data_IF_391266842766
#
_entry.id   IF_391266842766
#
_cell.length_a   1.000
_cell.length_b   1.000
_cell.length_c   1.000
_cell.angle_alpha   90.00
_cell.angle_beta   90.00
_cell.angle_gamma   90.00
#
_symmetry.space_group_name_H-M   'P 1'
#
loop_
_entity.id
_entity.type
_entity.pdbx_description
1 polymer ?
#
# COMPACT_ATOMS: atom_id res chain seq x y z
N UNK A 1 -30.39 -26.16 13.02
CA UNK A 1 -28.81 -26.64 12.26
C UNK A 1 -27.71 -26.20 12.79
N UNK A 2 -26.61 -27.06 13.24
CA UNK A 2 -25.57 -26.69 13.65
C UNK A 2 -24.60 -25.20 13.33
N UNK A 3 -24.40 -24.52 13.88
CA UNK A 3 -23.35 -23.39 13.28
C UNK A 3 -21.97 -24.36 12.89
N UNK A 4 -21.20 -24.33 11.55
CA UNK A 4 -20.42 -25.17 11.53
C UNK A 4 -19.41 -24.39 11.98
N UNK A 5 -18.66 -24.77 13.27
CA UNK A 5 -17.41 -24.57 13.97
C UNK A 5 -16.32 -24.42 12.90
N UNK A 6 -15.50 -23.50 12.72
CA UNK A 6 -14.35 -23.12 12.01
C UNK A 6 -13.81 -21.86 11.49
N UNK A 7 -14.73 -20.73 11.17
CA UNK A 7 -14.55 -19.53 10.56
C UNK A 7 -14.31 -18.26 11.92
N UNK A 8 -13.49 -17.82 12.07
CA UNK A 8 -13.52 -16.35 12.83
C UNK A 8 -14.72 -15.14 12.84
N UNK A 9 -14.61 -15.16 11.10
CA UNK A 9 -15.83 -14.15 10.74
C UNK A 9 -16.14 -14.88 9.43
N UNK A 10 -17.46 -14.96 9.82
CA UNK A 10 -17.85 -15.63 8.69
C UNK A 10 -18.78 -14.55 8.18
N UNK A 11 -18.60 -15.04 6.58
CA UNK A 11 -18.66 -13.94 5.42
C UNK A 11 -20.84 -14.35 5.36
N UNK A 12 -21.44 -12.66 4.87
CA UNK A 12 -22.71 -12.58 5.27
C UNK A 12 -23.47 -13.40 4.21
N UNK A 13 -22.73 -13.68 2.84
CA UNK A 13 -23.30 -14.00 1.50
C UNK A 13 -23.35 -15.86 1.91
N UNK A 14 -22.73 -16.25 2.97
CA UNK A 14 -22.85 -17.42 2.97
C UNK A 14 -21.59 -18.37 2.29
N UNK A 15 -20.59 -18.12 1.54
CA UNK A 15 -19.87 -18.35 0.65
C UNK A 15 -18.65 -18.94 1.86
N UNK A 16 -18.19 -20.32 1.65
CA UNK A 16 -17.64 -20.28 3.13
C UNK A 16 -15.74 -20.45 2.59
N UNK A 17 -15.56 -20.15 1.15
CA UNK A 17 -14.56 -19.90 0.63
C UNK A 17 -14.19 -18.67 1.10
N UNK A 18 -14.85 -17.59 1.51
CA UNK A 18 -14.87 -15.96 1.62
C UNK A 18 -14.59 -15.87 3.18
N UNK A 19 -14.77 -16.85 4.38
CA UNK A 19 -14.76 -16.95 5.85
C UNK A 19 -13.26 -16.39 6.12
N UNK A 20 -13.21 -15.37 7.24
CA UNK A 20 -12.23 -15.16 7.43
C UNK A 20 -11.77 -16.55 8.18
N UNK A 21 -10.65 -16.74 8.44
CA UNK A 21 -10.21 -18.08 9.47
C UNK A 21 -8.25 -17.37 9.58
N UNK A 22 -8.19 -17.19 10.81
CA UNK A 22 -6.77 -16.73 11.35
C UNK A 22 -6.27 -17.60 11.56
N UNK A 23 -4.79 -17.56 11.03
CA UNK A 23 -3.81 -19.08 11.15
C UNK A 23 -3.15 -18.79 12.55
N UNK A 24 -3.07 -17.82 13.24
CA UNK A 24 -3.10 -17.36 14.89
C UNK A 24 -3.58 -18.54 15.49
N UNK A 25 -5.01 -18.73 15.29
CA UNK A 25 -5.91 -19.43 16.20
C UNK A 25 -5.13 -21.22 15.80
N UNK A 26 -4.67 -21.33 15.44
CA UNK A 26 -4.19 -23.02 15.05
C UNK A 26 -2.68 -23.10 14.82
N UNK A 27 -1.65 -22.58 14.59
CA UNK A 27 -0.21 -22.76 14.71
C UNK A 27 0.13 -21.34 15.26
N UNK A 28 1.14 -21.25 16.17
CA UNK A 28 2.22 -20.20 16.10
C UNK A 28 2.55 -19.86 14.92
N UNK A 29 3.24 -18.45 14.53
CA UNK A 29 3.10 -18.23 13.46
C UNK A 29 4.72 -17.38 13.51
N UNK A 30 5.67 -18.28 12.26
CA UNK A 30 6.64 -18.11 11.76
C UNK A 30 7.25 -16.66 12.42
N UNK A 31 8.42 -16.42 12.67
CA UNK A 31 9.12 -15.06 12.24
C UNK A 31 9.40 -14.28 11.20
N UNK A 32 8.84 -13.56 10.49
CA UNK A 32 9.25 -12.67 9.69
C UNK A 32 8.11 -11.85 9.00
N UNK A 33 8.00 -11.16 8.01
CA UNK A 33 7.19 -10.49 7.16
C UNK A 33 6.77 -10.94 5.99
N UNK A 34 5.08 -11.01 5.75
CA UNK A 34 4.23 -10.94 4.22
C UNK A 34 4.15 -9.54 3.89
N UNK A 35 4.45 -9.18 2.76
CA UNK A 35 3.53 -8.34 2.21
C UNK A 35 2.17 -8.58 1.58
N UNK A 36 1.19 -7.33 1.88
CA UNK A 36 -0.12 -8.11 1.16
C UNK A 36 -0.44 -6.64 0.16
N UNK A 37 -0.28 -7.55 -1.16
CA UNK A 37 -0.91 -6.33 -2.07
C UNK A 37 -2.24 -6.63 -2.26
N UNK A 38 -3.29 -5.48 -2.39
CA UNK A 38 -4.28 -5.97 -2.94
C UNK A 38 -4.72 -4.33 -4.38
N UNK A 39 -4.52 -5.40 -5.47
CA UNK A 39 -4.68 -4.60 -6.43
C UNK A 39 -6.09 -5.03 -7.41
N UNK A 40 -6.00 -3.94 -8.27
CA UNK A 40 -6.47 -3.88 -9.25
C UNK A 40 -6.44 -3.19 -10.68
N UNK A 41 -6.27 -3.59 -11.64
CA UNK A 41 -5.71 -3.02 -12.74
C UNK A 41 -4.35 -2.74 -12.39
N UNK A 42 -3.05 -3.20 -12.16
CA UNK A 42 -1.58 -2.58 -12.09
C UNK A 42 -0.61 -3.27 -12.67
N UNK A 43 -1.63 -3.77 -13.87
CA UNK A 43 -0.10 -4.53 -15.04
C UNK A 43 0.84 -3.63 -15.33
N UNK A 44 0.60 -2.61 -15.31
CA UNK A 44 1.74 -1.24 -15.82
C UNK A 44 2.81 -1.13 -14.30
N UNK A 45 1.82 -1.38 -13.56
CA UNK A 45 3.34 -0.99 -12.37
C UNK A 45 3.94 -1.74 -11.41
N UNK A 46 3.25 -3.52 -11.77
CA UNK A 46 4.00 -4.33 -11.34
C UNK A 46 5.39 -4.82 -11.55
N UNK A 47 6.15 -4.80 -12.43
CA UNK A 47 7.19 -4.92 -13.03
C UNK A 47 8.37 -3.93 -11.99
N UNK A 48 7.82 -2.85 -11.64
CA UNK A 48 8.58 -1.68 -10.71
C UNK A 48 8.63 -2.24 -9.63
N UNK A 49 6.89 -2.60 -8.99
CA UNK A 49 6.62 -2.61 -7.20
C UNK A 49 6.83 -4.13 -7.32
N UNK A 50 6.82 -5.16 -8.09
CA UNK A 50 6.80 -6.39 -7.20
C UNK A 50 8.82 -6.73 -6.98
N UNK A 51 9.80 -6.68 -7.92
CA UNK A 51 10.66 -7.33 -7.73
C UNK A 51 11.74 -6.84 -6.36
N UNK A 52 11.67 -5.66 -6.03
CA UNK A 52 12.13 -5.01 -4.78
C UNK A 52 11.06 -5.71 -3.54
N UNK A 53 10.02 -6.10 -3.61
CA UNK A 53 9.01 -6.35 -2.84
C UNK A 53 9.74 -7.78 -2.12
N UNK A 54 9.77 -8.24 -3.32
CA UNK A 54 10.06 -10.00 -3.37
C UNK A 54 11.81 -10.09 -2.51
N UNK A 55 12.52 -8.89 -2.78
CA UNK A 55 13.66 -9.10 -2.10
C UNK A 55 13.78 -8.93 -0.70
N UNK A 56 12.31 -8.08 -0.45
CA UNK A 56 12.72 -7.46 0.59
C UNK A 56 11.96 -8.09 2.07
N UNK A 57 10.73 -9.15 1.43
CA UNK A 57 10.03 -10.02 2.41
C UNK A 57 10.14 -11.47 2.63
N UNK A 58 9.57 -12.14 3.09
CA UNK A 58 9.73 -13.71 3.59
C UNK A 58 8.83 -14.24 2.11
N UNK A 59 7.44 -13.62 2.38
CA UNK A 59 6.35 -14.10 1.43
C UNK A 59 5.86 -12.80 0.93
N UNK A 60 4.65 -12.89 -0.29
CA UNK A 60 4.02 -11.92 -0.97
C UNK A 60 2.73 -12.55 -1.13
N UNK A 61 1.66 -12.05 -0.42
CA UNK A 61 0.38 -12.69 -0.84
C UNK A 61 -0.06 -11.03 -2.01
N UNK A 62 -0.82 -11.29 -2.93
CA UNK A 62 -1.13 -10.74 -3.99
C UNK A 62 -2.62 -10.88 -4.19
N UNK A 63 -3.53 -10.36 -3.72
CA UNK A 63 -5.02 -10.53 -3.70
C UNK A 63 -5.25 -9.43 -5.17
N UNK A 64 -6.15 -10.15 -6.50
CA UNK A 64 -6.53 -9.38 -7.27
C UNK A 64 -8.12 -9.44 -7.16
N UNK A 65 -8.36 -7.95 -7.12
CA UNK A 65 -9.87 -7.37 -6.73
C UNK A 65 -10.62 -7.42 -8.49
N UNK A 66 -10.44 -8.46 -9.48
CA UNK A 66 -11.03 -8.50 -10.91
C UNK A 66 -10.19 -7.47 -11.56
N UNK A 67 -9.01 -7.77 -11.59
CA UNK A 67 -8.12 -6.88 -12.89
C UNK A 67 -8.90 -7.19 -14.16
N UNK A 68 -8.76 -6.34 -15.11
CA UNK A 68 -8.84 -6.77 -16.41
C UNK A 68 -7.82 -6.54 -17.39
N UNK A 69 -6.88 -5.67 -17.09
CA UNK A 69 -5.42 -5.51 -17.82
C UNK A 69 -4.26 -6.78 -17.71
N UNK A 70 -5.00 -7.61 -17.15
CA UNK A 70 -3.69 -9.06 -17.28
C UNK A 70 -2.62 -8.66 -16.15
N UNK A 71 -3.06 -8.01 -14.73
CA UNK A 71 -2.50 -7.87 -13.73
C UNK A 71 -2.26 -9.37 -13.29
N UNK A 72 -3.02 -9.94 -13.21
CA UNK A 72 -2.47 -11.51 -12.69
C UNK A 72 -1.11 -12.15 -13.24
N UNK A 73 -1.32 -12.31 -14.70
CA UNK A 73 -0.64 -12.60 -15.75
C UNK A 73 1.23 -12.54 -15.50
N UNK A 74 0.85 -10.71 -15.35
CA UNK A 74 2.22 -10.06 -15.15
C UNK A 74 2.49 -10.34 -13.49
N UNK A 75 1.78 -10.63 -12.78
CA UNK A 75 2.34 -10.95 -11.13
C UNK A 75 2.89 -12.34 -11.09
N UNK A 76 2.04 -13.29 -12.02
CA UNK A 76 2.43 -14.73 -11.83
C UNK A 76 4.85 -14.61 -12.58
N UNK A 77 4.35 -13.92 -13.90
CA UNK A 77 5.77 -13.65 -14.12
C UNK A 77 6.71 -13.00 -14.00
N UNK A 78 6.35 -12.19 -13.19
CA UNK A 78 7.60 -11.36 -12.38
C UNK A 78 8.18 -12.17 -11.07
N UNK A 79 6.78 -12.40 -10.36
CA UNK A 79 7.29 -13.90 -9.26
C UNK A 79 8.37 -14.66 -10.00
N UNK A 80 8.12 -15.46 -11.30
CA UNK A 80 8.71 -16.57 -11.60
C UNK A 80 10.28 -15.85 -12.36
N UNK A 81 10.16 -14.63 -12.46
CA UNK A 81 11.27 -13.73 -13.20
C UNK A 81 12.25 -13.78 -12.09
N UNK A 82 11.78 -13.43 -11.01
CA UNK A 82 12.53 -12.92 -9.85
C UNK A 82 12.92 -14.02 -9.00
N UNK A 83 12.44 -15.29 -9.44
CA UNK A 83 12.79 -17.08 -9.02
C UNK A 83 12.26 -16.76 -7.42
N UNK A 84 11.06 -16.47 -7.18
CA UNK A 84 10.17 -16.55 -6.04
C UNK A 84 8.81 -17.20 -6.10
N UNK A 85 8.65 -17.95 -7.19
CA UNK A 85 7.26 -18.48 -6.95
C UNK A 85 6.88 -19.75 -6.01
N UNK A 86 7.60 -20.02 -5.48
CA UNK A 86 7.75 -20.43 -4.14
C UNK A 86 7.30 -19.92 -2.56
N UNK A 87 7.17 -18.48 -2.92
CA UNK A 87 6.97 -17.65 -1.39
C UNK A 87 5.89 -16.61 -1.95
N UNK A 88 5.56 -16.51 -3.03
CA UNK A 88 4.34 -15.91 -3.78
C UNK A 88 3.04 -16.22 -3.32
N UNK A 89 1.79 -15.66 -3.26
CA UNK A 89 0.52 -16.44 -3.61
C UNK A 89 -0.59 -15.23 -4.22
N UNK A 90 -0.79 -15.82 -5.09
CA UNK A 90 -1.61 -15.39 -6.47
C UNK A 90 -3.19 -15.89 -6.01
N UNK A 91 -4.22 -14.70 -5.28
CA UNK A 91 -5.25 -15.27 -4.57
C UNK A 91 -6.46 -14.09 -5.66
N UNK A 92 -7.78 -14.49 -6.22
CA UNK A 92 -8.83 -13.65 -6.34
C UNK A 92 -9.41 -13.19 -5.66
N UNK A 93 -10.54 -12.23 -5.56
CA UNK A 93 -11.59 -11.60 -4.61
C UNK A 93 -12.44 -11.28 -5.87
N UNK A 94 -13.55 -11.73 -6.40
CA UNK A 94 -14.50 -11.76 -7.50
C UNK A 94 -15.36 -10.38 -7.15
N UNK A 95 -15.17 -9.74 -6.24
CA UNK A 95 -16.61 -9.34 -5.30
C UNK A 95 -16.24 -7.47 -5.70
N UNK A 96 -17.52 -6.88 -5.84
CA UNK A 96 -17.48 -5.33 -6.01
C UNK A 96 -17.41 -4.60 -4.70
N UNK A 97 -15.84 -3.84 -4.10
CA UNK A 97 -15.60 -4.24 -2.55
C UNK A 97 -16.17 -2.55 -2.87
N UNK A 98 -16.97 -2.02 -1.55
CA UNK A 98 -17.26 -0.79 -1.54
C UNK A 98 -16.10 0.26 -1.64
N UNK A 99 -16.64 1.78 -1.62
CA UNK A 99 -15.25 2.31 -1.69
C UNK A 99 -15.48 3.01 -0.63
N UNK A 100 -14.17 3.36 -0.15
CA UNK A 100 -14.25 4.63 0.74
C UNK A 100 -15.35 5.69 1.05
N UNK A 101 -15.88 6.22 1.83
CA UNK A 101 -16.88 7.44 1.79
C UNK A 101 -18.59 6.34 2.33
N UNK A 102 -19.49 6.79 1.80
CA UNK A 102 -21.12 6.18 1.79
C UNK A 102 -21.04 5.20 1.61
N UNK A 103 -20.42 4.77 0.06
CA UNK A 103 -20.55 3.14 -0.05
C UNK A 103 -20.07 2.39 1.01
N UNK A 104 -18.86 2.69 1.48
CA UNK A 104 -18.21 1.74 2.78
C UNK A 104 -19.50 2.36 3.92
N UNK A 105 -19.61 3.22 4.24
CA UNK A 105 -20.80 3.48 5.38
C UNK A 105 -21.64 2.69 5.35
N UNK A 106 -22.83 2.49 4.30
CA UNK A 106 -23.65 1.83 4.33
C UNK A 106 -23.84 0.23 3.69
N UNK A 107 -21.97 -0.19 3.76
CA UNK A 107 -22.31 -1.69 3.82
C UNK A 107 -21.85 -2.55 4.86
N UNK A 108 -22.47 -3.36 5.28
CA UNK A 108 -22.49 -4.19 6.59
C UNK A 108 -21.19 -4.33 6.69
N UNK A 109 -20.31 -4.63 8.35
CA UNK A 109 -18.98 -4.88 8.29
C UNK A 109 -18.72 -6.36 7.77
N UNK A 110 -19.10 -7.69 7.81
CA UNK A 110 -19.40 -9.28 7.43
C UNK A 110 -19.75 -9.20 6.17
N UNK A 111 -20.15 -8.62 5.40
CA UNK A 111 -20.02 -8.91 3.55
C UNK A 111 -19.10 -8.92 3.23
N UNK A 112 -19.33 -9.62 2.31
CA UNK A 112 -17.95 -9.42 0.94
C UNK A 112 -17.48 -8.90 0.40
N UNK A 113 -19.20 -7.56 0.56
CA UNK A 113 -18.89 -6.39 -0.70
C UNK A 113 -18.03 -5.15 0.92
N UNK A 114 -17.67 -5.76 1.83
CA UNK A 114 -16.92 -4.41 2.77
C UNK A 114 -15.49 -4.97 2.66
N UNK A 115 -15.14 -2.86 2.25
CA UNK A 115 -14.08 -3.09 2.46
C UNK A 115 -13.13 -3.73 4.11
N UNK A 116 -14.13 -3.59 5.20
CA UNK A 116 -13.16 -4.35 6.47
C UNK A 116 -12.75 -5.15 6.44
N UNK A 117 -14.34 -6.44 5.79
CA UNK A 117 -14.12 -7.76 5.57
C UNK A 117 -13.11 -8.26 4.07
N UNK A 118 -12.67 -7.33 3.47
CA UNK A 118 -11.94 -7.84 2.26
C UNK A 118 -10.30 -7.63 2.45
N UNK A 119 -10.05 -6.57 3.76
CA UNK A 119 -9.04 -6.60 4.20
C UNK A 119 -8.46 -7.92 5.28
N UNK A 120 -9.57 -7.74 5.99
CA UNK A 120 -9.47 -9.09 6.79
C UNK A 120 -9.45 -10.37 6.45
N UNK A 121 -9.57 -10.70 5.02
CA UNK A 121 -9.65 -11.70 4.28
C UNK A 121 -8.47 -12.30 3.79
N UNK A 122 -8.41 -11.03 3.13
CA UNK A 122 -6.90 -10.95 2.10
C UNK A 122 -5.67 -11.24 3.19
N UNK A 123 -5.77 -10.82 4.44
CA UNK A 123 -4.47 -10.82 5.72
C UNK A 123 -4.52 -11.93 6.24
N UNK A 124 -5.79 -12.87 6.08
CA UNK A 124 -6.10 -14.25 6.91
C UNK A 124 -4.77 -15.46 5.82
N UNK A 125 -4.15 -15.15 4.73
CA UNK A 125 -3.63 -15.70 3.92
C UNK A 125 -2.18 -15.27 4.64
N UNK A 126 -1.83 -14.61 5.55
CA UNK A 126 -0.42 -14.15 5.88
C UNK A 126 -0.02 -15.18 6.88
N UNK A 127 0.71 -15.71 6.69
CA UNK A 127 1.72 -16.79 8.14
C UNK A 127 2.94 -16.53 8.45
N UNK A 128 3.08 -15.77 8.76
CA UNK A 128 4.46 -14.82 9.69
C UNK A 128 3.65 -13.99 10.74
N UNK A 129 4.56 -13.63 11.67
CA UNK A 129 4.29 -13.50 12.90
C UNK A 129 4.07 -11.80 12.72
N UNK A 130 4.50 -11.17 11.15
CA UNK A 130 4.20 -9.69 10.74
C UNK A 130 3.37 -9.74 9.55
N UNK A 131 2.60 -8.75 8.98
CA UNK A 131 1.71 -8.50 7.93
C UNK A 131 2.06 -6.92 7.92
N UNK A 132 2.48 -6.63 6.17
CA UNK A 132 2.74 -5.50 5.89
C UNK A 132 1.59 -5.21 4.76
N UNK A 133 0.91 -3.82 4.84
CA UNK A 133 0.02 -3.82 3.52
C UNK A 133 0.79 -2.84 2.74
N UNK A 134 0.79 -2.94 1.53
CA UNK A 134 1.11 -2.34 0.35
C UNK A 134 0.33 -1.99 -0.54
N UNK A 135 0.63 -1.00 -1.68
CA UNK A 135 -0.52 -0.79 -2.28
C UNK A 135 0.19 -0.98 -3.90
N UNK A 136 -0.01 -1.16 -5.09
CA UNK A 136 0.00 -1.69 -6.22
C UNK A 136 1.15 -0.78 -6.93
N UNK A 137 0.76 0.13 -6.73
CA UNK A 137 1.71 1.31 -7.30
C UNK A 137 2.44 1.86 -6.69
N UNK A 138 3.27 1.33 -5.22
CA UNK A 138 4.27 1.84 -4.43
C UNK A 138 5.85 1.14 -4.52
N UNK A 139 6.81 1.65 -5.17
CA UNK A 139 7.87 0.88 -5.41
C UNK A 139 8.90 1.40 -4.18
N UNK A 140 9.38 0.09 -3.67
CA UNK A 140 10.74 0.31 -2.63
C UNK A 140 12.06 1.11 -3.39
N UNK A 141 12.86 1.42 -2.99
CA UNK A 141 14.04 1.97 -3.10
C UNK A 141 15.23 0.69 -2.95
N UNK A 142 16.31 0.46 -3.20
CA UNK A 142 16.87 -0.57 -2.78
C UNK A 142 17.82 -0.47 -1.60
N UNK A 143 17.48 1.40 -0.66
CA UNK A 143 17.29 1.28 0.70
C UNK A 143 16.12 0.90 1.60
N UNK A 144 15.59 0.89 0.68
CA UNK A 144 13.78 0.42 1.69
C UNK A 144 14.06 -0.76 1.62
N UNK A 145 14.64 -1.72 0.91
CA UNK A 145 14.59 -2.96 0.39
C UNK A 145 15.45 -3.93 1.72
N UNK A 146 16.40 -3.19 1.95
CA UNK A 146 18.12 -3.42 2.96
C UNK A 146 17.05 -3.07 4.54
N UNK A 147 16.26 -2.18 4.26
CA UNK A 147 15.16 -1.47 5.63
C UNK A 147 14.27 -2.35 6.34
N UNK A 148 13.42 -3.28 5.33
CA UNK A 148 12.61 -4.13 5.34
C UNK A 148 13.10 -5.30 5.76
N UNK A 149 14.08 -5.69 5.22
CA UNK A 149 15.00 -7.31 4.77
C UNK A 149 15.38 -7.28 6.58
N UNK A 150 15.87 -5.99 7.04
CA UNK A 150 16.45 -5.86 8.01
C UNK A 150 15.14 -5.65 9.89
N UNK A 151 14.77 -5.10 9.09
CA UNK A 151 13.25 -5.02 10.01
C UNK A 151 12.58 -6.06 10.31
N UNK A 152 12.32 -6.85 9.49
CA UNK A 152 11.86 -8.44 9.85
C UNK A 152 12.85 -9.22 10.52
N UNK A 153 13.66 -9.37 10.80
CA UNK A 153 14.48 -9.94 11.85
C UNK A 153 14.09 -8.69 13.39
N UNK A 154 14.10 -7.82 13.02
CA UNK A 154 14.07 -7.04 15.17
C UNK A 154 12.50 -6.59 15.12
N UNK A 155 11.62 -7.02 14.45
CA UNK A 155 10.33 -6.85 14.58
C UNK A 155 10.19 -8.41 15.66
N UNK A 156 10.99 -9.56 15.96
CA UNK A 156 10.46 -10.55 16.37
C UNK A 156 10.19 -10.36 17.56
N UNK A 157 9.19 -10.62 18.18
CA UNK A 157 8.80 -10.68 19.41
C UNK A 157 8.45 -9.51 20.10
N UNK A 158 8.20 -8.45 19.30
CA UNK A 158 8.04 -7.44 19.42
C UNK A 158 6.29 -6.62 19.53
N UNK A 159 6.06 -5.70 19.63
CA UNK A 159 4.18 -5.00 19.59
C UNK A 159 4.49 -3.85 18.17
N UNK A 160 5.46 -3.60 17.71
CA UNK A 160 5.60 -2.59 16.69
C UNK A 160 4.84 -2.31 16.20
N UNK A 161 4.51 -1.02 16.13
CA UNK A 161 3.60 -0.95 14.46
C UNK A 161 4.53 -0.18 13.94
N UNK A 162 4.65 -0.24 12.57
CA UNK A 162 5.76 0.64 11.83
C UNK A 162 5.22 1.29 10.69
N UNK A 163 5.38 2.91 10.77
CA UNK A 163 4.93 3.57 10.02
C UNK A 163 6.13 4.11 8.33
N UNK A 164 5.35 3.95 7.32
CA UNK A 164 6.67 4.17 6.36
C UNK A 164 5.85 5.74 5.29
N UNK A 165 6.94 6.09 5.41
CA UNK A 165 6.85 7.57 4.65
C UNK A 165 6.83 7.01 3.57
N UNK A 166 5.90 7.38 2.39
CA UNK A 166 5.93 7.51 1.16
C UNK A 166 6.06 9.25 0.55
N UNK A 167 6.47 8.58 -0.76
CA UNK A 167 6.33 9.94 -1.57
C UNK A 167 5.95 9.73 -3.23
N UNK A 168 4.90 10.77 -3.14
CA UNK A 168 4.25 10.67 -5.01
C UNK A 168 5.35 10.95 -5.52
N UNK A 169 4.84 10.39 -6.39
CA UNK A 169 5.86 10.06 -8.16
C UNK A 169 5.24 10.39 -9.57
N UNK A 170 4.78 11.88 -9.95
CA UNK A 170 3.40 11.93 -11.01
C UNK A 170 4.65 11.67 -12.20
N UNK A 171 3.89 11.01 -12.70
CA UNK A 171 5.05 10.40 -13.79
C UNK A 171 4.64 10.94 -15.32
N UNK A 172 4.90 11.94 -16.36
CA UNK A 172 4.54 12.64 -17.15
C UNK A 172 5.22 12.20 -18.31
N UNK A 173 5.97 11.49 -18.72
CA UNK A 173 6.94 10.85 -19.27
C UNK A 173 7.53 9.55 -18.78
N UNK A 174 8.05 8.97 -20.10
CA UNK A 174 8.90 7.91 -19.53
C UNK A 174 10.60 8.09 -19.14
N UNK A 175 10.78 9.40 -19.80
CA UNK A 175 11.87 9.98 -18.69
C UNK A 175 11.67 11.39 -17.69
N UNK A 176 10.45 11.84 -17.63
CA UNK A 176 10.06 12.74 -16.63
C UNK A 176 9.30 12.46 -16.12
N UNK A 177 9.59 13.03 -14.29
CA UNK A 177 8.62 12.84 -13.08
C UNK A 177 8.59 13.83 -12.40
N UNK A 178 7.61 13.85 -11.65
CA UNK A 178 7.81 14.97 -10.45
C UNK A 178 7.72 14.44 -9.18
N UNK A 179 8.51 14.38 -8.13
CA UNK A 179 8.10 13.88 -6.98
C UNK A 179 7.79 15.38 -5.75
N UNK A 180 7.04 14.71 -5.14
CA UNK A 180 6.49 15.68 -3.87
C UNK A 180 7.32 15.52 -2.86
N UNK A 181 7.78 16.26 -2.09
CA UNK A 181 8.26 16.61 -1.05
C UNK A 181 7.61 17.67 0.14
N UNK A 182 6.69 18.07 -0.62
CA UNK A 182 5.93 19.07 0.08
C UNK A 182 4.73 18.56 1.30
N UNK A 183 4.79 17.52 1.44
CA UNK A 183 3.27 17.15 2.10
C UNK A 183 4.25 15.36 2.73
N UNK A 184 3.88 15.10 4.13
CA UNK A 184 4.02 13.91 4.80
C UNK A 184 3.05 12.87 4.42
N UNK A 185 2.97 12.15 3.92
CA UNK A 185 2.35 10.94 4.24
C UNK A 185 3.11 9.83 5.11
N UNK A 186 2.51 9.94 6.22
CA UNK A 186 3.35 8.37 7.23
C UNK A 186 2.16 8.00 7.60
N UNK A 187 1.76 6.59 7.23
CA UNK A 187 0.93 5.88 7.58
C UNK A 187 1.42 4.78 8.24
N UNK A 188 1.00 3.91 8.94
CA UNK A 188 1.36 2.84 9.55
C UNK A 188 0.78 1.34 8.63
N UNK A 189 1.99 0.75 8.18
CA UNK A 189 1.53 -0.25 6.61
C UNK A 189 1.75 -1.17 7.45
N UNK A 190 3.08 -1.75 8.94
CA UNK A 190 3.91 -2.77 9.02
C UNK A 190 3.16 -3.18 10.87
N UNK A 191 2.33 -4.07 10.86
CA UNK A 191 1.69 -4.63 12.20
C UNK A 191 2.16 -6.09 12.16
N UNK A 192 1.73 -6.29 13.66
CA UNK A 192 2.02 -7.77 14.34
C UNK A 192 0.60 -8.36 13.85
N UNK A 193 0.63 -9.66 13.44
CA UNK A 193 -0.81 -10.72 13.60
C UNK A 193 -1.25 -11.10 14.63
N UNK A 194 -2.26 -10.74 14.83
CA UNK A 194 -3.20 -11.37 16.15
C UNK A 194 -4.15 -10.32 15.99
N UNK A 195 -5.27 -11.28 17.32
CA UNK A 195 -6.59 -10.28 17.51
C UNK A 195 -6.92 -9.27 17.80
N UNK A 196 -5.50 -8.48 18.21
CA UNK A 196 -5.39 -7.00 18.31
C UNK A 196 -5.49 -6.20 17.33
N UNK A 197 -4.72 -7.02 16.04
CA UNK A 197 -4.22 -6.63 15.00
C UNK A 197 -5.05 -6.00 13.82
N UNK A 198 -6.31 -6.95 13.84
CA UNK A 198 -7.44 -6.85 12.73
C UNK A 198 -8.17 -5.60 11.96
N UNK A 199 -8.97 -5.68 11.15
CA UNK A 199 -9.33 -4.19 10.51
C UNK A 199 -10.57 -4.47 11.01
N UNK A 200 -11.11 -3.03 11.25
CA UNK A 200 -12.68 -2.96 12.22
C UNK A 200 -13.25 -1.51 11.06
N UNK A 201 -14.27 -1.75 11.31
CA UNK A 201 -14.80 -0.28 10.23
C UNK A 201 -15.19 0.54 11.22
N UNK A 202 -14.70 1.80 10.38
CA UNK A 202 -14.73 2.72 11.11
C UNK A 202 -16.05 3.64 10.09
N UNK A 203 -15.89 4.99 10.09
CA UNK A 203 -17.29 5.44 9.38
C UNK A 203 -17.31 5.39 7.85
N UNK A 204 -16.19 6.33 7.41
CA UNK A 204 -16.03 6.06 5.86
C UNK A 204 -14.81 5.01 5.22
N UNK A 205 -14.01 4.59 6.28
CA UNK A 205 -12.83 3.56 5.93
C UNK A 205 -12.84 2.47 6.72
N UNK A 206 -11.70 1.24 6.30
CA UNK A 206 -11.51 0.72 7.06
C UNK A 206 -9.95 0.99 7.95
N UNK A 207 -10.09 0.60 9.17
CA UNK A 207 -9.17 1.17 10.32
C UNK A 207 -8.51 -0.44 10.75
N UNK A 208 -6.85 -0.70 10.93
CA UNK A 208 -6.37 -1.24 11.53
C UNK A 208 -5.96 -1.34 12.94
N UNK A 209 -7.00 -1.69 14.07
CA UNK A 209 -6.82 -1.47 15.76
C UNK A 209 -5.60 -1.86 15.86
N UNK A 210 -5.26 -1.04 16.64
CA UNK A 210 -3.85 -1.91 17.64
C UNK A 210 -3.97 -0.90 18.87
N UNK A 211 -3.30 -1.53 20.03
CA UNK A 211 -3.30 -1.17 21.10
C UNK A 211 -2.40 -0.17 21.60
N UNK A 212 -2.97 0.46 22.24
CA UNK A 212 -1.73 1.91 23.11
C UNK A 212 -0.94 1.90 23.12
N UNK A 213 -0.14 0.62 23.89
CA UNK A 213 0.62 -0.08 23.93
C UNK A 213 2.18 -0.35 23.06
N UNK A 214 1.50 -0.56 21.69
CA UNK A 214 2.23 -1.06 21.05
C UNK A 214 3.28 0.25 20.66
N UNK A 215 4.17 -0.14 20.54
CA UNK A 215 5.48 0.57 20.03
C UNK A 215 5.81 1.32 18.49
N UNK A 216 6.15 1.98 18.70
CA UNK A 216 5.58 2.81 17.45
C UNK A 216 6.95 3.47 16.58
N UNK A 217 7.27 2.93 15.67
CA UNK A 217 8.36 2.85 14.65
C UNK A 217 8.27 3.82 13.51
N UNK A 218 9.24 4.87 13.38
CA UNK A 218 8.80 5.63 11.72
C UNK A 218 10.10 4.81 11.03
N UNK A 219 10.45 4.20 10.03
CA UNK A 219 10.56 4.39 9.00
C UNK A 219 11.10 5.97 8.40
N UNK A 220 12.80 5.79 7.67
CA UNK A 220 13.30 6.51 7.36
C UNK A 220 12.67 6.91 6.09
N UNK A 221 12.55 8.41 5.46
CA UNK A 221 12.08 8.68 3.99
C UNK A 221 13.08 8.63 3.27
N UNK A 222 12.57 8.39 2.12
CA UNK A 222 12.51 7.64 0.96
C UNK A 222 13.11 6.27 0.28
N UNK A 223 12.48 5.93 1.14
CA UNK A 223 12.56 4.22 1.13
C UNK A 223 11.38 3.63 -0.01
N UNK A 224 10.18 4.31 -0.23
CA UNK A 224 9.42 4.31 -1.40
C UNK A 224 9.00 5.56 -1.83
N UNK A 225 8.27 5.37 -3.07
CA UNK A 225 7.65 6.50 -3.67
C UNK A 225 6.29 5.38 -4.36
N UNK A 226 4.82 6.09 -4.37
CA UNK A 226 3.99 6.20 -4.96
C UNK A 226 3.78 6.71 -6.08
N UNK A 227 3.43 5.66 -7.48
CA UNK A 227 3.37 6.44 -8.96
C UNK A 227 2.24 7.11 -9.17
N UNK A 228 2.38 7.60 -9.89
CA UNK A 228 1.01 8.94 -10.00
C UNK A 228 0.92 9.17 -11.89
N UNK A 229 0.78 8.46 -12.94
CA UNK A 229 0.28 8.26 -13.58
C UNK A 229 -0.29 9.83 -14.46
N UNK A 230 -0.01 10.77 -15.20
CA UNK A 230 -0.65 11.53 -15.86
C UNK A 230 -0.96 11.90 -16.85
N UNK A 231 -0.85 10.29 -17.70
CA UNK A 231 -1.95 10.08 -18.70
C UNK A 231 -3.26 9.04 -18.25
N UNK A 232 -3.47 9.02 -16.68
CA UNK A 232 -4.85 8.40 -16.31
C UNK A 232 -5.42 9.16 -15.59
N UNK A 233 -6.34 9.29 -15.75
CA UNK A 233 -7.80 10.95 -14.74
C UNK A 233 -7.58 10.26 -13.56
N UNK A 234 -6.80 10.13 -12.45
CA UNK A 234 -7.29 9.88 -11.23
C UNK A 234 -8.28 10.06 -10.59
N UNK A 235 -8.55 11.35 -11.32
CA UNK A 235 -9.94 12.03 -10.47
C UNK A 235 -10.86 12.03 -11.36
N UNK A 236 -11.21 11.24 -12.42
CA UNK A 236 -12.54 11.39 -13.59
C UNK A 236 -13.70 10.22 -12.44
N UNK A 237 -13.32 9.56 -11.59
CA UNK A 237 -14.63 9.31 -10.37
C UNK A 237 -15.32 10.08 -9.36
N UNK A 238 -14.74 11.48 -9.45
CA UNK A 238 -14.90 12.11 -8.36
C UNK A 238 -16.20 13.39 -9.33
N UNK A 239 -17.21 13.05 -9.18
CA UNK A 239 -18.77 14.03 -9.30
C UNK A 239 -18.59 15.25 -9.33
N UNK A 240 -17.99 16.08 -8.23
CA UNK A 240 -17.39 17.19 -7.80
C UNK A 240 -16.26 17.65 -6.96
N UNK A 241 -15.76 18.53 -6.56
CA UNK A 241 -14.45 19.05 -5.75
C UNK A 241 -15.52 19.45 -4.58
N UNK A 242 -16.26 19.51 -4.30
CA UNK A 242 -17.35 20.19 -2.64
C UNK A 242 -17.12 18.91 -1.98
N UNK A 243 -16.49 18.05 -2.41
CA UNK A 243 -16.02 16.69 -1.06
C UNK A 243 -14.75 17.16 -0.32
N UNK A 244 -14.24 18.46 -0.79
CA UNK A 244 -12.81 18.26 0.23
C UNK A 244 -12.84 19.76 0.67
N UNK A 245 -14.16 19.50 2.12
CA UNK A 245 -13.88 20.34 2.86
C UNK A 245 -12.70 20.04 4.03
N UNK A 246 -12.29 21.38 4.29
CA UNK A 246 -10.84 21.52 4.84
C UNK A 246 -10.63 20.67 5.73
N UNK A 247 -11.21 20.45 6.78
CA UNK A 247 -10.82 19.34 7.69
C UNK A 247 -10.75 17.64 7.97
N UNK A 248 -11.49 17.39 6.87
CA UNK A 248 -11.41 16.13 6.44
C UNK A 248 -10.35 15.32 5.79
N UNK A 249 -9.79 15.80 4.40
CA UNK A 249 -8.67 15.23 3.64
C UNK A 249 -7.73 16.25 3.19
N UNK A 250 -6.74 16.47 3.86
CA UNK A 250 -5.52 17.43 3.55
C UNK A 250 -4.94 16.40 2.84
N UNK A 251 -4.98 14.93 2.41
CA UNK A 251 -3.79 14.69 1.41
C UNK A 251 -4.56 14.87 -0.07
N UNK A 252 -5.76 14.31 0.11
CA UNK A 252 -6.70 14.18 -1.16
C UNK A 252 -6.29 16.09 -2.06
N UNK A 253 -6.85 17.14 -1.24
CA UNK A 253 -6.24 18.29 -1.46
C UNK A 253 -5.21 19.18 -1.87
N UNK A 254 -3.62 17.76 -1.55
CA UNK A 254 -2.74 17.54 -1.83
C UNK A 254 -2.17 17.44 -3.33
N UNK A 255 -2.97 16.34 -3.12
CA UNK A 255 -3.25 15.09 -4.37
C UNK A 255 -3.92 16.19 -5.73
N UNK A 256 -4.68 16.67 -5.74
CA UNK A 256 -5.82 17.71 -6.52
C UNK A 256 -4.35 18.84 -7.23
N UNK A 257 -4.38 19.42 -6.05
CA UNK A 257 -3.32 20.64 -6.10
C UNK A 257 -1.92 20.61 -7.30
N UNK A 258 -1.31 19.74 -6.83
CA UNK A 258 -0.21 18.68 -7.61
C UNK A 258 -0.76 18.30 -8.94
N UNK A 259 -2.03 17.25 -9.12
CA UNK A 259 -2.28 17.15 -10.38
C UNK A 259 -2.69 18.19 -11.23
N UNK A 260 -3.58 19.02 -10.85
CA UNK A 260 -3.95 20.35 -11.65
C UNK A 260 -3.01 21.39 -12.10
N UNK A 261 -1.44 21.63 -11.00
CA UNK A 261 -0.57 22.28 -11.05
C UNK A 261 -0.14 21.53 -12.82
N UNK A 262 0.40 20.29 -12.60
CA UNK A 262 0.93 19.54 -13.71
C UNK A 262 0.31 19.91 -15.14
N UNK A 263 -0.90 19.26 -15.27
CA UNK A 263 -1.77 18.96 -16.14
C UNK A 263 -2.08 20.77 -16.66
N UNK A 264 -1.87 21.57 -16.03
CA UNK A 264 -1.69 23.53 -16.59
C UNK A 264 -0.33 23.75 -16.81
N UNK A 265 0.69 22.66 -16.69
CA UNK A 265 1.93 23.02 -17.09
C UNK A 265 2.50 24.10 -16.10
N UNK A 266 1.99 24.27 -14.34
CA UNK A 266 2.57 25.05 -13.85
C UNK A 266 3.35 24.19 -12.00
N UNK A 267 3.87 22.83 -12.46
CA UNK A 267 4.23 22.15 -11.67
C UNK A 267 5.58 22.73 -10.52
N UNK A 268 6.17 23.75 -11.24
CA UNK A 268 7.82 24.43 -10.64
C UNK A 268 7.02 25.58 -9.74
N UNK A 269 5.47 25.46 -10.27
CA UNK A 269 5.10 26.84 -9.14
C UNK A 269 4.80 26.39 -7.69
N UNK A 270 4.73 24.90 -7.49
CA UNK A 270 4.23 23.91 -6.85
C UNK A 270 5.12 23.91 -5.45
N UNK A 271 5.08 24.39 -4.04
CA UNK A 271 6.42 24.51 -3.47
C UNK A 271 6.40 22.89 -2.75
N UNK A 272 7.40 22.55 -2.60
CA UNK A 272 8.17 21.26 -2.38
C UNK A 272 7.94 20.08 -4.34
N UNK A 273 7.28 20.39 -4.77
CA UNK A 273 7.51 19.60 -5.91
C UNK A 273 9.28 19.08 -6.71
N UNK A 274 9.52 18.52 -7.22
CA UNK A 274 10.51 18.46 -8.00
C UNK A 274 10.53 17.62 -9.10
N UNK A 275 10.94 18.29 -10.23
CA UNK A 275 11.03 17.75 -11.48
C UNK A 275 12.46 17.35 -11.71
N UNK A 276 12.22 15.62 -12.02
CA UNK A 276 13.29 15.02 -12.41
C UNK A 276 13.46 14.19 -13.62
N UNK A 277 14.71 14.73 -14.75
CA UNK A 277 14.69 13.90 -15.92
C UNK A 277 15.48 13.12 -15.59
N UNK A 278 15.44 11.85 -16.68
CA UNK A 278 16.18 10.72 -16.24
C UNK A 278 16.84 10.88 -17.62
N UNK A 279 18.25 10.18 -17.89
CA UNK A 279 19.53 10.14 -18.52
C UNK A 279 18.67 9.34 -19.78
N UNK A 280 18.93 9.64 -20.83
CA UNK A 280 18.58 8.58 -22.11
C UNK A 280 18.87 7.45 -21.81
N UNK A 281 17.20 6.29 -22.44
CA UNK A 281 17.08 4.85 -22.30
C UNK A 281 17.31 4.19 -21.14
N UNK A 282 17.05 5.57 -20.07
CA UNK A 282 16.35 4.73 -18.33
C UNK A 282 14.77 5.21 -18.13
N UNK A 283 14.06 4.38 -18.13
CA UNK A 283 12.91 4.69 -17.09
C UNK A 283 12.78 5.51 -16.20
N UNK A 284 12.13 6.57 -16.01
CA UNK A 284 12.32 7.53 -15.00
C UNK A 284 11.89 6.91 -13.84
N UNK A 285 11.10 5.55 -13.56
CA UNK A 285 10.62 4.97 -12.19
C UNK A 285 12.15 4.55 -11.54
N UNK A 286 13.02 3.79 -12.48
CA UNK A 286 14.31 3.53 -12.46
C UNK A 286 15.40 4.62 -11.91
N UNK A 287 15.56 5.28 -12.45
CA UNK A 287 16.01 6.72 -12.56
C UNK A 287 15.97 6.89 -10.96
N UNK A 288 14.75 7.46 -10.75
CA UNK A 288 14.36 7.92 -9.37
C UNK A 288 14.67 7.25 -8.34
N UNK A 289 14.46 5.77 -8.09
CA UNK A 289 14.63 4.78 -7.09
C UNK A 289 15.62 4.04 -6.78
N UNK A 290 16.48 3.78 -8.10
CA UNK A 290 17.98 3.24 -7.88
C UNK A 290 19.15 4.55 -7.90
N UNK A 291 18.91 5.74 -8.44
CA UNK A 291 20.10 7.18 -8.51
C UNK A 291 19.52 7.87 -7.65
N UNK A 292 18.41 8.83 -8.04
CA UNK A 292 18.51 10.15 -7.76
C UNK A 292 17.90 10.34 -6.18
N UNK A 293 17.00 9.00 -5.31
CA UNK A 293 16.59 9.40 -4.47
C UNK A 293 17.94 8.86 -3.69
N UNK A 294 18.47 7.89 -4.01
CA UNK A 294 19.95 7.09 -2.53
C UNK A 294 20.72 8.04 -2.78
N UNK A 295 20.78 9.37 -3.54
CA UNK A 295 21.77 10.13 -3.86
C UNK A 295 21.17 11.63 -2.97
N UNK A 296 19.98 11.87 -3.02
CA UNK A 296 19.42 13.05 -2.25
C UNK A 296 19.85 13.03 -0.88
N UNK A 297 20.45 14.04 -0.93
CA UNK A 297 20.70 15.08 1.12
C UNK A 297 19.71 14.51 1.68
N UNK A 298 20.14 13.86 3.08
CA UNK A 298 18.80 13.61 3.99
C UNK A 298 18.93 15.30 5.13
N UNK A 299 17.95 15.77 5.55
CA UNK A 299 16.59 14.99 5.41
C UNK A 299 16.39 15.17 4.02
N UNK A 300 15.56 14.29 3.72
CA UNK A 300 14.60 14.62 2.45
C UNK A 300 13.79 15.71 2.14
N UNK A 301 12.74 15.53 3.45
CA UNK A 301 12.01 16.94 3.93
C UNK A 301 12.53 17.97 4.64
N UNK A 302 13.04 19.11 4.65
CA UNK A 302 13.41 20.12 5.10
C UNK A 302 11.92 20.89 5.92
N UNK A 303 11.60 20.39 6.83
CA UNK A 303 10.83 21.37 7.83
C UNK A 303 11.35 22.58 8.47
N UNK A 304 10.91 23.36 8.26
CA UNK A 304 10.89 24.44 8.83
C UNK A 304 11.16 24.36 10.74
N UNK A 305 12.33 24.34 10.67
CA UNK A 305 11.93 23.70 12.65
C UNK A 305 11.08 25.05 13.06
N UNK A 306 9.53 24.40 14.16
CA UNK A 306 9.17 25.18 14.92
C UNK A 306 10.59 25.86 15.77
N UNK A 307 10.68 27.28 15.51
CA UNK A 307 11.09 27.72 16.64
C UNK A 307 10.23 27.04 18.39
N UNK A 308 11.40 26.81 18.70
CA UNK A 308 11.05 26.20 20.33
C UNK A 308 10.79 27.64 21.22
#
# INVERSE_FOLDING_TARGET
MSPVRGADLVCREGDPAYDVRWPWRTETLPPGLTCVFRVRNEARNLPWVLPPMLRAVQHVVLVDNGSDDGTPEVALRVAEECGAADRFTLTAYPFQVARAGTEHLATAPDSVHSLTHFYNWSFAHVRTAYSMKWDGDMVLTPEGVGVLADLSWQLQDSNAVVAVPRHPLSIESESVAWLDLGFRFLEPWIYPMGPEFTFVKAFEWEVREFPETSERIVAPEGLCVELKWLDQDEFAHWSSTVDFDSSRAPRKRREWEVYSALMEGRGDAVPGLHRIEAPPGVHVVDHVTRTWLPQAARPLVRRGGRTV
#
